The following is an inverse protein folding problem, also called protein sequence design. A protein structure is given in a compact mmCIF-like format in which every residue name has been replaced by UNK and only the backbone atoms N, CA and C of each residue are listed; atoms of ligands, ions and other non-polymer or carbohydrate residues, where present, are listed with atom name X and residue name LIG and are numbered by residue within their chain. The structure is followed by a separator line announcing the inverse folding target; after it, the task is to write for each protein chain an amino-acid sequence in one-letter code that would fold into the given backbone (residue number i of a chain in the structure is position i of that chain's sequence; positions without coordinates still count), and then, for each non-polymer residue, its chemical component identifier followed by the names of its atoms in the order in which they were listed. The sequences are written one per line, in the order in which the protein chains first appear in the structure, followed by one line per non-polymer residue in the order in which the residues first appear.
data_IF_668668746084
#
_entry.id   IF_668668746084
#
_cell.length_a   1.000
_cell.length_b   1.000
_cell.length_c   1.000
_cell.angle_alpha   90.00
_cell.angle_beta   90.00
_cell.angle_gamma   90.00
#
_symmetry.space_group_name_H-M   'P 1'
#
loop_
_entity.id
_entity.type
_entity.pdbx_description
1 polymer ?
#
# COMPACT_ATOMS: atom_id res chain seq x y z
N UNK A 1 12.61 -22.18 11.27
CA UNK A 1 12.07 -21.30 10.92
C UNK A 1 11.16 -20.62 9.67
N UNK A 2 12.18 -20.19 8.92
CA UNK A 2 11.88 -20.44 7.16
C UNK A 2 10.53 -20.92 6.79
N UNK A 3 10.04 -22.14 7.48
CA UNK A 3 9.31 -22.92 6.91
C UNK A 3 7.40 -22.32 7.36
N UNK A 4 7.56 -21.67 8.84
CA UNK A 4 6.81 -20.97 9.05
C UNK A 4 6.21 -19.59 8.32
N UNK A 5 7.61 -18.71 8.54
CA UNK A 5 7.27 -17.39 7.40
C UNK A 5 6.80 -17.35 5.93
N UNK A 6 7.17 -19.16 5.28
CA UNK A 6 6.27 -19.25 4.16
C UNK A 6 5.09 -18.96 4.69
N UNK A 7 4.69 -20.19 4.69
CA UNK A 7 3.09 -20.37 5.12
C UNK A 7 2.67 -18.83 6.17
N UNK A 8 3.00 -18.21 6.61
CA UNK A 8 2.44 -16.51 7.19
C UNK A 8 1.94 -16.07 6.13
N UNK A 9 3.06 -15.63 5.26
CA UNK A 9 3.10 -14.75 4.06
C UNK A 9 1.83 -15.18 2.85
N UNK A 10 1.94 -16.77 2.70
CA UNK A 10 1.05 -17.40 1.89
C UNK A 10 -0.35 -17.04 2.32
N UNK A 11 -0.59 -17.15 3.52
CA UNK A 11 -1.70 -16.72 4.26
C UNK A 11 -2.38 -15.53 4.20
N UNK A 12 -1.30 -14.09 4.27
CA UNK A 12 -1.63 -13.15 4.61
C UNK A 12 -1.72 -12.85 3.00
N UNK A 13 -1.15 -12.77 1.86
CA UNK A 13 -1.35 -12.97 0.61
C UNK A 13 -2.83 -13.32 0.06
N UNK A 14 -2.69 -14.70 0.31
CA UNK A 14 -4.03 -15.08 -0.07
C UNK A 14 -5.87 -14.14 0.64
N UNK A 15 -5.44 -13.78 1.78
CA UNK A 15 -6.35 -12.80 2.25
C UNK A 15 -6.86 -11.31 1.70
N UNK A 16 -5.02 -10.73 1.29
CA UNK A 16 -5.15 -9.46 0.96
C UNK A 16 -5.85 -9.93 -0.78
N UNK A 17 -5.29 -11.17 -1.76
CA UNK A 17 -6.13 -11.30 -2.77
C UNK A 17 -7.93 -11.53 -2.37
N UNK A 18 -8.01 -12.35 -2.00
CA UNK A 18 -9.94 -11.99 -1.36
C UNK A 18 -10.05 -10.99 -1.05
N UNK A 19 -9.78 -10.12 0.09
CA UNK A 19 -10.27 -8.87 0.41
C UNK A 19 -10.47 -8.26 -1.21
N UNK A 20 -9.78 -8.21 -2.02
CA UNK A 20 -9.57 -7.05 -3.26
C UNK A 20 -10.61 -7.65 -3.97
N UNK A 21 -10.81 -9.12 -4.41
CA UNK A 21 -12.30 -9.74 -4.95
C UNK A 21 -13.24 -9.65 -4.20
N UNK A 22 -13.64 -9.69 -3.27
CA UNK A 22 -14.66 -9.02 -2.13
C UNK A 22 -14.74 -8.01 -1.79
N UNK A 23 -14.20 -7.03 -2.47
CA UNK A 23 -14.71 -5.83 -1.64
C UNK A 23 -15.96 -5.43 -2.14
N UNK A 24 -16.79 -5.44 -0.95
CA UNK A 24 -18.04 -5.14 -0.72
C UNK A 24 -18.00 -3.41 -0.24
N UNK A 25 -17.12 -2.71 -1.34
CA UNK A 25 -17.12 -1.33 -0.60
C UNK A 25 -18.59 -0.41 -0.61
N UNK A 26 -18.74 0.12 0.31
CA UNK A 26 -19.91 0.58 0.17
C UNK A 26 -20.05 1.92 0.06
N UNK A 27 -18.84 2.46 -0.50
CA UNK A 27 -18.44 3.36 -1.11
C UNK A 27 -18.28 3.37 -2.88
N UNK A 28 -18.17 2.47 -3.39
CA UNK A 28 -18.95 2.27 -5.04
C UNK A 28 -20.44 2.79 -5.09
N UNK A 29 -20.32 3.84 -5.28
CA UNK A 29 -22.11 4.37 -5.63
C UNK A 29 -22.03 4.00 -7.48
N UNK A 30 -22.89 3.75 -8.16
CA UNK A 30 -23.53 4.05 -9.24
C UNK A 30 -23.09 5.29 -8.98
N UNK A 31 -22.13 5.78 -10.06
CA UNK A 31 -21.40 7.31 -10.42
C UNK A 31 -22.57 7.46 -11.56
N UNK A 32 -23.18 8.89 -11.37
CA UNK A 32 -23.65 9.92 -12.21
C UNK A 32 -23.10 9.75 -13.15
N UNK A 33 -23.65 9.98 -14.33
CA UNK A 33 -22.52 10.59 -15.28
C UNK A 33 -21.84 11.89 -15.23
N UNK A 34 -20.82 11.66 -15.51
CA UNK A 34 -19.62 12.24 -14.70
C UNK A 34 -19.63 13.77 -15.31
N UNK A 35 -19.84 14.89 -14.95
CA UNK A 35 -20.06 16.10 -15.32
C UNK A 35 -18.77 16.26 -15.01
N UNK A 36 -18.00 16.87 -16.49
CA UNK A 36 -16.60 17.32 -16.60
C UNK A 36 -16.35 18.70 -15.50
N UNK A 37 -15.74 18.38 -14.34
CA UNK A 37 -15.50 19.62 -13.83
C UNK A 37 -15.54 19.30 -12.29
N UNK A 38 -15.12 17.87 -11.65
CA UNK A 38 -14.45 17.81 -10.43
C UNK A 38 -13.15 17.47 -10.58
N UNK A 39 -12.25 18.73 -9.77
CA UNK A 39 -10.95 18.64 -9.84
C UNK A 39 -10.63 18.13 -8.69
N UNK A 40 -10.26 17.23 -8.50
CA UNK A 40 -9.42 16.03 -7.57
C UNK A 40 -7.99 16.08 -7.43
N UNK A 41 -7.32 16.39 -6.16
CA UNK A 41 -5.88 16.34 -6.45
C UNK A 41 -4.94 15.23 -7.02
N UNK A 42 -4.28 15.23 -7.49
CA UNK A 42 -3.78 13.44 -8.65
C UNK A 42 -4.64 13.37 -10.01
N UNK A 43 -5.62 13.98 -10.23
CA UNK A 43 -6.26 13.43 -11.72
C UNK A 43 -5.14 13.08 -12.52
N UNK A 44 -5.63 12.22 -13.63
CA UNK A 44 -5.11 12.36 -14.78
C UNK A 44 -4.79 13.80 -15.42
N UNK A 45 -3.35 13.84 -15.67
CA UNK A 45 -3.61 15.29 -16.66
C UNK A 45 -3.83 16.72 -15.53
N UNK A 46 -3.63 16.30 -14.76
CA UNK A 46 -3.28 17.51 -13.40
C UNK A 46 -2.09 18.25 -13.37
N UNK A 47 -1.62 19.27 -14.08
CA UNK A 47 -0.53 19.81 -13.94
C UNK A 47 0.40 20.18 -12.84
N UNK A 48 -0.72 19.92 -11.69
CA UNK A 48 -0.28 19.92 -10.49
C UNK A 48 -0.22 18.62 -9.27
N UNK A 49 -0.22 16.99 -10.42
CA UNK A 49 -0.66 16.27 -9.74
C UNK A 49 0.87 16.08 -8.38
N UNK A 50 0.26 15.77 -7.51
CA UNK A 50 1.11 15.54 -6.56
C UNK A 50 2.35 14.51 -6.88
N UNK A 51 3.75 14.77 -6.48
CA UNK A 51 4.82 13.70 -7.55
C UNK A 51 4.75 12.75 -6.57
N UNK A 52 4.06 11.98 -5.67
CA UNK A 52 4.05 10.32 -5.40
C UNK A 52 5.17 9.61 -5.66
N UNK A 53 5.31 9.85 -6.93
CA UNK A 53 6.19 8.80 -7.62
C UNK A 53 7.44 9.18 -7.58
N UNK A 54 7.73 10.70 -6.99
CA UNK A 54 9.47 11.12 -6.81
C UNK A 54 9.59 10.69 -5.30
N UNK A 55 8.56 10.41 -4.46
CA UNK A 55 8.99 10.05 -3.28
C UNK A 55 8.96 8.38 -2.76
N UNK A 56 8.78 8.01 -3.92
CA UNK A 56 8.73 5.76 -3.55
C UNK A 56 10.00 5.60 -3.19
N UNK A 57 11.14 5.89 -4.02
CA UNK A 57 12.66 6.02 -3.75
C UNK A 57 12.81 6.47 -2.57
N UNK A 58 12.35 7.42 -1.73
CA UNK A 58 12.82 8.09 -0.08
C UNK A 58 11.98 6.72 0.78
N UNK A 59 10.63 6.31 0.32
CA UNK A 59 9.76 5.82 1.34
C UNK A 59 10.33 4.26 1.12
N UNK A 60 10.67 3.87 0.35
CA UNK A 60 11.31 2.38 -0.01
C UNK A 60 12.71 2.33 1.16
N UNK A 61 13.52 3.16 1.12
CA UNK A 61 14.43 3.32 2.28
C UNK A 61 14.44 3.69 3.20
N UNK A 62 13.57 4.27 3.92
CA UNK A 62 13.12 4.41 5.10
C UNK A 62 12.05 3.47 5.48
N UNK A 63 11.20 2.69 4.72
CA UNK A 63 10.71 1.19 5.48
C UNK A 63 11.77 0.14 5.23
N UNK A 64 12.89 -0.25 4.67
CA UNK A 64 14.41 -0.80 4.73
C UNK A 64 14.95 -0.33 6.23
N UNK A 65 15.07 0.79 6.32
CA UNK A 65 15.81 0.80 8.06
C UNK A 65 15.22 0.72 9.12
N UNK A 66 13.79 0.96 8.94
CA UNK A 66 12.45 0.69 10.11
C UNK A 66 12.84 -0.78 10.19
N UNK A 67 12.80 -1.85 9.31
CA UNK A 67 13.31 -3.39 9.02
C UNK A 67 14.49 -3.62 9.83
N UNK A 68 15.60 -2.55 9.29
CA UNK A 68 16.90 -3.25 9.86
C UNK A 68 17.26 -2.63 11.50
N UNK A 69 16.30 -1.86 12.00
CA UNK A 69 16.77 -1.15 13.41
C UNK A 69 15.74 -1.99 14.40
N UNK A 70 14.08 -2.31 13.80
CA UNK A 70 13.58 -3.26 14.98
C UNK A 70 14.23 -4.74 14.72
N UNK A 71 14.78 -4.90 13.43
CA UNK A 71 15.85 -6.43 13.76
C UNK A 71 17.23 -6.45 14.45
N UNK A 72 17.69 -4.96 14.92
CA UNK A 72 18.84 -4.78 15.81
C UNK A 72 18.40 -5.08 16.98
N UNK A 73 17.23 -4.02 17.02
CA UNK A 73 16.82 -3.82 18.99
C UNK A 73 16.56 -5.70 19.51
N UNK A 74 16.42 -6.79 18.13
CA UNK A 74 16.08 -8.04 19.14
C UNK A 74 17.35 -8.63 19.06
N UNK A 75 18.17 -8.35 18.30
CA UNK A 75 19.30 -9.19 18.73
C UNK A 75 20.31 -8.52 19.91
N UNK A 76 19.87 -7.20 20.39
CA UNK A 76 20.59 -6.15 21.25
C UNK A 76 20.35 -6.83 22.97
N UNK A 77 19.25 -7.24 22.86
CA UNK A 77 17.83 -7.67 24.22
C UNK A 77 17.81 -8.79 24.09
N UNK A 78 18.74 -10.27 23.69
CA UNK A 78 19.32 -11.29 23.90
C UNK A 78 20.62 -11.18 25.24
#
# INVERSE_FOLDING_TARGET
MMKKLIIIGSIVLSGFAFAQQNSDNPYVYDEPEVTEGDVFPGNPGDPNAAPIDEYIPALLIMAIAMIVVYKKRDVISE
#
